data_IF_970358321997
#
_entry.id   IF_970358321997
#
_cell.length_a   1.000
_cell.length_b   1.000
_cell.length_c   1.000
_cell.angle_alpha   90.00
_cell.angle_beta   90.00
_cell.angle_gamma   90.00
#
_symmetry.space_group_name_H-M   'P 1'
#
loop_
_entity.id
_entity.type
_entity.pdbx_description
1 polymer ?
#
# COMPACT_ATOMS: atom_id res chain seq x y z
N UNK A 1 21.51 -10.15 -3.57
CA UNK A 1 20.31 -9.46 -3.68
C UNK A 1 20.12 -8.56 -2.94
N UNK A 2 19.75 -7.53 -3.60
CA UNK A 2 19.21 -6.02 -2.57
C UNK A 2 18.02 -6.16 -1.82
N UNK A 3 17.87 -5.80 -0.72
CA UNK A 3 16.91 -5.84 0.09
C UNK A 3 16.37 -4.89 0.12
N UNK A 4 14.65 -5.03 -0.58
CA UNK A 4 13.70 -4.04 -0.72
C UNK A 4 12.98 -3.72 0.07
N UNK A 5 12.74 -2.29 0.96
CA UNK A 5 12.27 -1.84 2.02
C UNK A 5 10.81 -1.33 1.40
N UNK A 6 9.50 -1.82 1.63
CA UNK A 6 8.49 -0.66 1.46
C UNK A 6 8.12 -0.42 2.87
N UNK A 7 7.38 1.11 2.92
CA UNK A 7 6.80 2.08 3.72
C UNK A 7 6.16 2.31 3.36
N UNK A 8 4.54 1.85 4.22
CA UNK A 8 3.23 2.85 3.87
C UNK A 8 3.27 3.45 4.96
N UNK A 9 3.10 5.06 4.58
CA UNK A 9 2.61 6.03 5.25
C UNK A 9 1.37 6.84 4.55
N UNK A 10 0.87 7.20 5.50
CA UNK A 10 -0.16 8.41 5.49
C UNK A 10 -0.63 9.58 6.37
N UNK A 11 -1.07 10.53 6.23
CA UNK A 11 -1.40 11.75 7.13
C UNK A 11 -2.78 11.78 7.05
N UNK A 12 -3.05 10.90 6.65
CA UNK A 12 -5.23 11.33 6.98
C UNK A 12 -5.42 9.48 7.10
N UNK A 13 -6.11 9.32 8.15
CA UNK A 13 -6.76 7.54 8.65
C UNK A 13 -7.62 7.16 7.04
N UNK A 14 -7.41 6.06 7.19
CA UNK A 14 -8.25 5.18 6.02
C UNK A 14 -8.26 4.98 4.67
N UNK A 15 -7.22 5.39 3.87
CA UNK A 15 -6.69 5.86 2.92
C UNK A 15 -6.16 4.18 2.12
N UNK A 16 -6.30 3.37 2.80
CA UNK A 16 -5.94 1.94 2.79
C UNK A 16 -4.14 1.79 2.89
N UNK A 17 -3.81 1.93 3.59
CA UNK A 17 -2.62 1.56 4.03
C UNK A 17 -2.32 0.10 3.75
N UNK A 18 -2.84 -0.46 4.33
CA UNK A 18 -3.07 -1.68 4.97
C UNK A 18 -3.31 -2.51 3.70
N UNK A 19 -4.47 -1.94 3.10
CA UNK A 19 -4.59 -2.90 1.42
C UNK A 19 -3.21 -2.98 0.51
N UNK A 20 -2.74 -1.90 0.40
CA UNK A 20 -1.82 -1.87 -0.45
C UNK A 20 -0.73 -2.70 -0.24
N UNK A 21 -0.30 -2.72 1.62
CA UNK A 21 0.74 -2.99 2.04
C UNK A 21 0.89 -4.64 1.75
N UNK A 22 -0.50 -5.36 2.55
CA UNK A 22 -1.05 -6.45 2.28
C UNK A 22 -1.06 -7.39 0.81
N UNK A 23 -1.89 -6.30 -0.34
CA UNK A 23 -2.17 -7.12 -1.27
C UNK A 23 -1.25 -6.20 -2.77
N UNK A 24 -0.35 -5.45 -2.01
CA UNK A 24 0.43 -4.67 -3.34
C UNK A 24 1.93 -5.33 -2.90
N UNK A 25 2.32 -4.80 -1.67
CA UNK A 25 3.90 -5.06 -1.60
C UNK A 25 3.99 -6.50 -0.82
N UNK A 26 3.56 -6.83 0.04
CA UNK A 26 3.55 -8.37 0.22
C UNK A 26 3.09 -9.63 -0.54
N UNK A 27 2.34 -9.05 -1.51
CA UNK A 27 1.85 -10.67 -2.78
C UNK A 27 2.74 -10.97 -3.73
N UNK A 28 3.94 -10.19 -3.82
CA UNK A 28 5.11 -10.90 -4.71
C UNK A 28 5.53 -12.07 -4.75
N UNK A 29 5.44 -12.96 -3.72
CA UNK A 29 5.64 -14.25 -4.04
C UNK A 29 6.96 -14.37 -3.00
N UNK A 30 7.94 -13.51 -2.51
CA UNK A 30 8.95 -13.60 -1.40
C UNK A 30 8.62 -13.55 0.12
N UNK A 31 8.80 -14.18 0.43
CA UNK A 31 8.31 -14.06 2.35
C UNK A 31 8.89 -12.50 2.35
N UNK A 32 8.06 -11.73 2.56
CA UNK A 32 8.23 -10.46 2.89
C UNK A 32 7.71 -10.61 4.24
N UNK A 33 8.65 -9.78 5.24
CA UNK A 33 7.80 -9.74 6.75
C UNK A 33 7.33 -8.43 6.32
N UNK A 34 5.90 -8.23 6.91
CA UNK A 34 5.23 -6.74 7.11
C UNK A 34 4.96 -6.89 8.58
N UNK A 35 5.28 -5.67 8.84
CA UNK A 35 5.22 -5.08 10.15
C UNK A 35 4.05 -4.00 10.35
N UNK A 36 3.40 -4.20 11.44
CA UNK A 36 2.39 -3.29 11.42
C UNK A 36 2.80 -2.19 12.54
N UNK A 37 3.18 -1.14 12.72
CA UNK A 37 3.42 -0.13 13.96
C UNK A 37 2.42 0.26 15.20
N UNK A 38 1.02 -0.07 14.83
CA UNK A 38 -0.31 0.08 15.58
C UNK A 38 -1.33 -1.09 14.88
N UNK A 39 -2.23 -1.48 15.85
CA UNK A 39 -2.91 -2.42 15.80
C UNK A 39 -4.68 -2.09 16.54
N UNK A 40 -5.22 -1.68 15.69
CA UNK A 40 -6.78 -0.99 16.40
C UNK A 40 -7.63 -2.50 16.47
N UNK A 41 -6.85 -3.66 16.67
CA UNK A 41 -7.47 -4.81 17.14
C UNK A 41 -7.19 -5.20 18.27
N UNK A 42 -6.08 -5.18 19.33
CA UNK A 42 -6.04 -5.59 20.83
C UNK A 42 -5.09 -6.87 20.37
N UNK A 43 -4.75 -7.45 19.34
CA UNK A 43 -3.65 -8.32 19.17
C UNK A 43 -1.99 -7.60 19.54
N UNK A 44 -1.87 -8.76 20.31
CA UNK A 44 0.12 -8.22 20.70
C UNK A 44 0.65 -8.49 19.53
N UNK A 45 0.74 -7.13 18.82
CA UNK A 45 1.34 -7.05 17.39
C UNK A 45 2.49 -6.06 18.11
N UNK A 46 3.85 -6.47 17.92
CA UNK A 46 4.95 -5.98 18.17
C UNK A 46 5.00 -3.72 18.10
N UNK A 47 4.39 -3.61 19.07
CA UNK A 47 4.70 -1.96 19.07
C UNK A 47 6.26 -1.40 18.74
N UNK A 48 6.38 -1.09 17.48
CA UNK A 48 7.48 -0.60 17.38
C UNK A 48 7.89 1.07 17.94
N UNK A 49 8.55 1.70 18.62
CA UNK A 49 9.04 2.53 18.46
C UNK A 49 10.32 3.28 18.08
N UNK A 50 10.72 4.54 17.32
CA UNK A 50 11.60 4.84 16.49
C UNK A 50 12.75 4.63 16.47
N UNK A 51 13.27 3.88 17.63
CA UNK A 51 14.62 3.22 17.47
C UNK A 51 14.54 1.68 16.91
N UNK A 52 13.15 1.51 17.52
CA UNK A 52 12.94 -0.07 16.67
C UNK A 52 12.83 -0.30 15.04
N UNK A 53 12.04 1.22 15.04
CA UNK A 53 11.82 1.21 13.50
C UNK A 53 13.57 1.94 12.41
N UNK A 54 14.44 2.28 13.68
CA UNK A 54 15.83 2.64 12.64
C UNK A 54 16.29 1.26 12.62
N UNK A 55 16.64 0.61 13.63
CA UNK A 55 17.11 -0.49 13.35
C UNK A 55 16.61 -1.54 12.15
N UNK A 56 15.09 -2.01 11.88
CA UNK A 56 14.52 -2.26 10.87
C UNK A 56 14.96 -1.82 9.89
N UNK A 57 15.36 -0.32 9.65
CA UNK A 57 15.50 0.28 8.20
C UNK A 57 16.98 -0.01 8.24
N UNK A 58 17.69 -0.11 9.01
CA UNK A 58 19.57 -0.45 8.63
C UNK A 58 19.94 -1.23 8.70
N UNK A 59 19.14 -2.73 9.33
CA UNK A 59 19.06 -4.23 9.21
C UNK A 59 17.42 -4.88 9.01
N UNK A 60 17.03 -4.84 7.51
CA UNK A 60 16.31 -5.73 7.20
C UNK A 60 15.68 -6.59 7.06
N UNK A 61 15.54 -7.91 7.42
CA UNK A 61 15.11 -9.24 7.54
C UNK A 61 15.52 -9.60 5.66
N UNK A 62 16.21 -10.64 5.87
CA UNK A 62 16.32 -11.20 4.40
C UNK A 62 14.85 -11.35 3.94
N UNK A 63 15.24 -11.17 2.45
CA UNK A 63 13.83 -11.01 1.54
C UNK A 63 13.19 -9.79 1.46
N UNK A 64 13.53 -9.16 2.42
CA UNK A 64 12.74 -7.37 2.24
C UNK A 64 11.96 -7.18 2.86
N UNK A 65 11.51 -6.45 3.50
CA UNK A 65 10.57 -5.46 4.42
C UNK A 65 9.59 -5.01 4.08
N UNK A 66 8.41 -5.02 5.03
CA UNK A 66 7.13 -4.43 4.42
C UNK A 66 6.50 -3.75 5.87
N UNK A 67 6.36 -2.31 6.11
CA UNK A 67 6.36 -1.61 7.21
C UNK A 67 5.22 -0.98 7.20
N UNK A 68 4.03 -1.33 7.36
CA UNK A 68 2.51 -0.58 7.57
C UNK A 68 2.96 0.48 8.85
N UNK A 69 2.85 1.50 8.13
CA UNK A 69 2.66 3.00 9.79
C UNK A 69 1.75 3.29 10.08
N UNK A 70 0.88 3.00 11.07
CA UNK A 70 -0.20 3.14 11.89
C UNK A 70 -0.23 5.42 11.82
N UNK A 71 -1.23 5.55 11.16
CA UNK A 71 -1.47 7.44 11.54
C UNK A 71 -1.17 7.68 12.48
N UNK A 72 -1.05 7.13 13.86
CA UNK A 72 -0.43 7.65 15.04
C UNK A 72 0.95 7.61 15.00
N UNK A 73 1.51 6.83 14.54
CA UNK A 73 3.15 6.86 14.61
C UNK A 73 3.95 7.22 13.33
N UNK A 74 3.12 8.25 12.48
CA UNK A 74 3.67 8.63 11.77
C UNK A 74 4.84 9.92 11.89
N UNK A 75 4.65 10.26 13.05
CA UNK A 75 6.06 11.55 13.44
C UNK A 75 7.58 10.49 13.69
N UNK A 76 7.19 9.80 14.71
CA UNK A 76 7.94 8.66 15.07
C UNK A 76 8.75 7.55 13.54
N UNK A 77 7.84 7.59 12.81
CA UNK A 77 8.19 6.97 11.19
C UNK A 77 9.46 8.08 10.64
N UNK A 78 9.05 9.44 10.24
CA UNK A 78 9.55 10.29 9.74
C UNK A 78 11.23 10.75 10.54
N UNK A 79 10.94 10.53 11.90
CA UNK A 79 12.34 10.65 12.55
C UNK A 79 13.18 9.68 12.23
N UNK A 80 12.49 8.50 12.51
CA UNK A 80 13.08 7.22 12.08
C UNK A 80 14.17 7.39 10.92
N UNK A 81 13.32 7.50 9.81
CA UNK A 81 13.98 8.06 8.17
C UNK A 81 14.31 9.05 8.53
N UNK A 82 14.58 10.00 9.31
CA UNK A 82 15.71 11.36 8.90
C UNK A 82 17.05 11.08 9.75
N UNK A 83 16.84 9.75 11.06
CA UNK A 83 17.86 9.35 11.56
C UNK A 83 18.94 8.66 10.66
N UNK A 84 18.08 7.42 9.94
CA UNK A 84 18.65 6.07 9.28
C UNK A 84 19.39 7.25 7.76
N UNK A 85 18.63 8.04 7.12
CA UNK A 85 18.98 8.68 6.36
C UNK A 85 20.40 9.88 6.11
N UNK A 86 21.12 10.04 7.51
CA UNK A 86 21.71 11.03 7.90
C UNK A 86 23.10 10.22 7.41
N UNK A 87 22.54 8.69 8.09
CA UNK A 87 24.05 7.89 8.29
C UNK A 87 24.20 6.40 7.29
N UNK A 88 23.03 6.80 6.48
CA UNK A 88 22.85 5.58 5.13
C UNK A 88 22.45 6.02 4.33
N UNK A 89 23.15 6.82 3.43
CA UNK A 89 22.68 7.79 1.98
C UNK A 89 22.31 6.26 0.95
N UNK A 90 22.64 5.06 1.01
CA UNK A 90 22.05 4.57 0.28
C UNK A 90 20.77 3.96 0.71
N UNK A 91 20.40 4.19 1.53
CA UNK A 91 18.72 4.19 2.35
C UNK A 91 17.69 4.26 0.86
N UNK A 92 17.87 5.29 0.08
CA UNK A 92 17.18 5.59 -1.41
C UNK A 92 17.12 4.62 -2.02
N UNK A 93 18.30 4.09 -2.81
CA UNK A 93 17.69 3.22 -3.98
C UNK A 93 17.07 1.90 -2.73
N UNK A 94 17.40 1.45 -1.74
CA UNK A 94 16.84 -0.08 -1.43
C UNK A 94 15.07 0.21 -0.42
N UNK A 95 14.72 1.42 -0.39
CA UNK A 95 13.73 2.34 0.23
C UNK A 95 12.51 2.80 -0.90
N UNK A 96 11.65 2.20 -0.43
CA UNK A 96 10.10 2.75 -1.52
C UNK A 96 9.30 3.24 -0.11
N UNK A 97 8.78 4.58 -0.20
CA UNK A 97 8.02 5.27 0.61
C UNK A 97 6.80 5.27 0.01
N UNK A 98 5.65 4.45 0.17
CA UNK A 98 4.15 4.41 -0.65
C UNK A 98 3.13 5.09 0.30
N UNK A 99 2.63 6.30 -0.21
CA UNK A 99 1.66 7.32 0.03
C UNK A 99 0.38 7.28 -0.52
N UNK A 100 -0.58 6.29 -0.34
CA UNK A 100 -1.68 6.41 -0.56
C UNK A 100 -2.59 7.71 -0.20
N UNK A 101 -3.41 7.56 -1.64
CA UNK A 101 -4.15 8.72 -1.70
C UNK A 101 -5.61 8.53 -2.06
N UNK A 102 -6.50 8.97 -1.39
CA UNK A 102 -8.09 8.94 -1.75
C UNK A 102 -7.75 10.07 -3.40
N UNK A 103 -8.78 10.18 -3.63
CA UNK A 103 -9.36 10.73 -4.79
C UNK A 103 -10.02 12.14 -3.92
N UNK A 104 -9.60 13.01 -3.35
CA UNK A 104 -10.23 14.27 -2.57
C UNK A 104 -8.98 15.53 -2.22
N UNK A 105 -9.08 16.52 -2.07
CA UNK A 105 -8.21 17.65 -1.54
C UNK A 105 -7.40 17.48 -0.57
N UNK A 106 -8.11 16.54 0.53
CA UNK A 106 -7.66 15.99 1.81
C UNK A 106 -6.49 14.96 1.87
N UNK A 107 -6.38 14.56 0.99
CA UNK A 107 -5.26 13.29 0.68
C UNK A 107 -4.03 14.19 0.37
N UNK A 108 -4.80 15.45 -0.94
CA UNK A 108 -3.20 16.01 -1.32
C UNK A 108 -2.80 16.79 -0.77
N UNK A 109 -3.34 17.28 0.19
CA UNK A 109 -3.16 18.28 1.48
C UNK A 109 -1.87 17.42 2.70
N UNK A 110 -2.37 16.01 2.84
CA UNK A 110 -1.71 15.25 3.75
C UNK A 110 0.03 15.23 2.77
N UNK A 111 -0.54 14.88 1.37
CA UNK A 111 0.77 14.29 0.42
C UNK A 111 1.64 15.22 0.82
N UNK A 112 1.45 16.62 0.44
CA UNK A 112 2.21 18.08 0.77
C UNK A 112 3.04 18.15 2.29
N UNK A 113 1.93 17.50 2.93
CA UNK A 113 2.71 17.79 4.45
C UNK A 113 3.53 16.96 4.69
N UNK A 114 3.55 15.69 4.02
CA UNK A 114 4.65 14.37 4.82
C UNK A 114 5.58 14.89 3.71
N UNK A 115 5.71 15.20 2.24
CA UNK A 115 6.47 15.69 1.86
C UNK A 115 7.67 16.66 2.21
N UNK A 116 6.90 17.19 3.12
CA UNK A 116 7.62 18.69 3.39
C UNK A 116 8.46 17.92 4.85
N UNK A 117 8.06 16.77 5.29
CA UNK A 117 8.91 16.55 6.61
C UNK A 117 9.55 14.83 6.33
N UNK A 118 9.33 14.58 5.10
CA UNK A 118 10.22 13.67 4.49
C UNK A 118 11.71 14.51 4.25
N UNK A 119 13.40 14.00 4.48
CA UNK A 119 13.99 14.30 4.51
C UNK A 119 14.20 14.34 2.59
N UNK A 120 15.12 15.11 2.41
CA UNK A 120 15.00 15.68 1.03
C UNK A 120 15.97 14.51 0.25
N UNK A 121 16.88 14.07 0.61
CA UNK A 121 17.41 12.83 0.44
C UNK A 121 16.53 11.95 -0.08
N UNK A 122 15.18 11.32 0.74
CA UNK A 122 14.52 10.27 0.17
C UNK A 122 13.42 10.56 -0.28
N UNK A 123 13.11 11.25 -0.92
CA UNK A 123 12.11 12.33 -1.81
C UNK A 123 12.15 11.56 -3.10
N UNK A 124 13.00 11.05 -3.79
CA UNK A 124 12.96 10.35 -4.49
C UNK A 124 12.45 9.08 -5.03
N UNK A 125 12.36 8.37 -3.25
CA UNK A 125 12.11 7.27 -3.23
C UNK A 125 10.22 6.94 -2.62
N UNK A 126 9.80 8.53 -2.96
CA UNK A 126 8.27 8.45 -2.27
C UNK A 126 7.49 7.87 -3.81
N UNK A 127 6.45 7.31 -3.61
CA UNK A 127 5.44 6.50 -4.59
C UNK A 127 4.19 7.13 -4.02
N UNK A 128 3.50 8.17 -4.63
CA UNK A 128 2.55 8.64 -4.82
C UNK A 128 1.24 7.55 -5.12
N UNK A 129 0.47 7.39 -4.58
CA UNK A 129 -0.37 6.07 -5.46
C UNK A 129 -2.13 6.15 -5.12
N UNK A 130 -2.75 6.35 -6.16
CA UNK A 130 -4.67 6.27 -6.25
C UNK A 130 -4.95 4.97 -5.46
N UNK A 131 -5.45 5.35 -4.38
CA UNK A 131 -6.59 3.85 -3.82
C UNK A 131 -7.88 4.46 -3.37
N UNK A 132 -8.88 3.53 -3.84
CA UNK A 132 -10.50 3.99 -4.17
C UNK A 132 -11.43 4.28 -5.38
N UNK A 133 -10.46 4.42 -6.08
CA UNK A 133 -10.97 5.03 -7.53
C UNK A 133 -12.02 4.64 -7.89
N UNK A 134 -12.67 5.39 -8.09
CA UNK A 134 -14.32 4.80 -8.67
C UNK A 134 -14.63 4.62 -10.20
N UNK A 135 -13.78 5.62 -11.26
CA UNK A 135 -14.03 5.50 -12.39
C UNK A 135 -12.39 6.11 -12.50
N UNK A 136 -12.46 6.42 -14.14
CA UNK A 136 -11.04 6.42 -14.63
C UNK A 136 -11.07 7.98 -15.11
N UNK A 137 -12.30 9.04 -14.46
CA UNK A 137 -12.14 10.56 -14.69
C UNK A 137 -11.45 11.23 -14.32
N UNK A 138 -10.70 10.25 -12.81
CA UNK A 138 -9.99 10.66 -11.98
C UNK A 138 -8.97 11.57 -12.69
N UNK A 139 -8.30 10.93 -13.83
CA UNK A 139 -6.58 11.69 -14.35
C UNK A 139 -6.86 12.48 -14.57
N UNK A 140 -8.15 12.92 -15.05
CA UNK A 140 -8.20 14.38 -15.86
C UNK A 140 -8.66 15.32 -15.04
N UNK A 141 -9.03 15.16 -13.55
CA UNK A 141 -9.58 16.03 -12.26
C UNK A 141 -8.77 17.19 -11.86
N UNK A 142 -8.69 18.02 -11.53
CA UNK A 142 -7.80 18.97 -10.60
C UNK A 142 -7.25 18.62 -9.48
N UNK A 143 -8.34 17.40 -8.92
CA UNK A 143 -7.41 16.82 -8.06
C UNK A 143 -6.29 16.21 -8.06
N UNK A 144 -6.16 15.61 -9.35
CA UNK A 144 -4.70 14.54 -9.95
C UNK A 144 -3.88 15.43 -10.48
N UNK A 145 -4.11 16.39 -11.00
CA UNK A 145 -3.39 17.49 -11.41
C UNK A 145 -2.48 18.47 -10.22
N UNK A 146 -2.88 18.39 -9.00
CA UNK A 146 -2.78 19.13 -7.97
C UNK A 146 -1.56 18.19 -7.45
N UNK A 147 -2.14 17.06 -7.15
CA UNK A 147 -1.74 15.74 -6.58
C UNK A 147 -0.23 15.58 -7.57
N UNK A 148 -0.14 15.61 -9.16
CA UNK A 148 1.28 15.61 -9.74
C UNK A 148 2.03 16.70 -9.13
N UNK A 149 1.66 17.68 -8.97
CA UNK A 149 2.07 19.29 -9.33
C UNK A 149 3.02 19.38 -7.70
N UNK A 150 2.36 18.56 -6.77
CA UNK A 150 3.02 18.39 -5.54
C UNK A 150 3.98 17.74 -5.25
N UNK A 151 3.74 16.32 -6.01
CA UNK A 151 4.93 15.13 -6.14
C UNK A 151 6.40 15.82 -7.12
N UNK A 152 5.47 16.13 -8.07
CA UNK A 152 7.03 17.04 -8.89
C UNK A 152 8.02 17.68 -8.26
N UNK A 153 7.31 18.74 -7.33
CA UNK A 153 7.86 19.62 -7.22
C UNK A 153 8.52 19.30 -5.93
N UNK A 154 8.34 18.44 -5.30
CA UNK A 154 8.79 17.81 -4.14
C UNK A 154 10.10 16.38 -4.90
N UNK A 155 10.35 16.45 -5.47
CA UNK A 155 11.31 15.25 -6.33
C UNK A 155 10.75 13.94 -6.00
N UNK A 156 9.50 13.92 -5.29
CA UNK A 156 7.97 12.78 -6.01
C UNK A 156 7.50 12.04 -6.75
N UNK A 157 7.34 10.63 -6.82
CA UNK A 157 6.73 10.37 -8.03
C UNK A 157 5.02 9.95 -7.86
N UNK A 158 4.12 10.36 -8.23
CA UNK A 158 2.75 9.97 -8.70
C UNK A 158 2.80 8.81 -9.75
N UNK A 159 2.61 7.32 -9.28
CA UNK A 159 1.82 6.50 -9.93
C UNK A 159 0.90 6.60 -10.84
N UNK A 160 0.91 5.92 -11.95
CA UNK A 160 -0.07 5.75 -12.98
C UNK A 160 -1.08 5.27 -12.57
N UNK A 161 -0.77 3.50 -12.38
CA UNK A 161 -1.90 2.54 -12.12
C UNK A 161 -2.36 3.15 -10.91
N UNK A 162 -3.72 2.66 -10.46
CA UNK A 162 -4.35 2.94 -9.44
C UNK A 162 -4.91 2.03 -8.90
N UNK A 163 -5.54 1.35 -7.64
CA UNK A 163 -6.39 0.89 -7.44
C UNK A 163 -7.57 1.13 -7.41
N UNK A 164 -8.56 0.58 -8.07
CA UNK A 164 -9.93 0.35 -7.89
C UNK A 164 -10.76 0.24 -6.29
N UNK A 165 -11.77 0.95 -5.90
CA UNK A 165 -13.00 0.58 -5.27
C UNK A 165 -13.12 -0.69 -5.42
N UNK A 166 -13.21 -2.06 -4.48
CA UNK A 166 -13.69 -3.05 -4.48
C UNK A 166 -14.02 -3.50 -2.84
N UNK A 167 -15.67 -4.29 -2.82
CA UNK A 167 -15.84 -3.97 -1.48
C UNK A 167 -15.25 -5.30 -1.22
N UNK A 168 -14.09 -6.44 -2.11
CA UNK A 168 -13.39 -7.64 -1.82
C UNK A 168 -12.14 -7.22 -1.14
N UNK A 169 -11.78 -6.04 -0.74
CA UNK A 169 -10.72 -5.51 0.52
C UNK A 169 -10.76 -6.03 1.59
N UNK A 170 -12.17 -5.57 1.74
CA UNK A 170 -12.71 -5.95 3.12
C UNK A 170 -12.65 -7.85 3.51
N UNK A 171 -11.88 -7.68 4.77
CA UNK A 171 -11.83 -9.14 5.24
C UNK A 171 -13.24 -9.68 5.77
N UNK A 172 -14.05 -8.79 6.02
CA UNK A 172 -15.28 -9.04 6.58
C UNK A 172 -16.02 -9.58 5.12
N UNK A 173 -15.87 -8.83 4.39
CA UNK A 173 -16.53 -9.52 2.85
C UNK A 173 -17.31 -11.07 2.80
N UNK A 174 -18.39 -11.42 2.83
CA UNK A 174 -18.86 -12.96 2.49
C UNK A 174 -17.77 -13.60 2.00
N UNK A 175 -17.52 -13.24 1.03
CA UNK A 175 -16.97 -14.26 -0.69
C UNK A 175 -14.99 -14.38 0.45
N UNK A 176 -14.93 -13.27 0.91
CA UNK A 176 -13.53 -13.69 1.17
C UNK A 176 -13.40 -14.43 2.79
N UNK A 177 -14.41 -14.18 3.58
CA UNK A 177 -14.29 -14.86 4.55
C UNK A 177 -14.40 -16.11 4.24
N UNK A 178 -15.51 -16.72 3.27
CA UNK A 178 -15.85 -18.16 2.75
C UNK A 178 -14.12 -18.84 1.78
N UNK A 179 -13.28 -17.94 1.28
CA UNK A 179 -12.18 -18.69 0.21
C UNK A 179 -11.07 -18.03 0.86
N UNK A 180 -11.05 -16.97 2.15
CA UNK A 180 -9.77 -16.88 2.84
C UNK A 180 -9.15 -15.64 2.50
N UNK A 181 -8.78 -15.53 1.09
CA UNK A 181 -7.81 -14.60 0.27
C UNK A 181 -8.79 -14.10 -1.21
N UNK A 182 -8.23 -13.08 -1.89
CA UNK A 182 -8.08 -12.50 -3.68
C UNK A 182 -7.90 -13.62 -4.30
N UNK A 183 -6.72 -14.24 -3.74
CA UNK A 183 -6.00 -15.35 -4.87
C UNK A 183 -6.74 -16.39 -5.07
N UNK A 184 -7.43 -16.78 -3.62
CA UNK A 184 -8.34 -18.14 -3.80
C UNK A 184 -9.59 -18.08 -4.29
N UNK A 185 -10.66 -16.85 -3.91
CA UNK A 185 -11.31 -16.25 -4.84
C UNK A 185 -11.26 -15.80 -6.39
N UNK A 186 -10.27 -15.18 -6.64
CA UNK A 186 -9.86 -15.17 -8.40
C UNK A 186 -9.45 -16.26 -8.80
N UNK A 187 -8.72 -17.54 -8.61
CA UNK A 187 -8.23 -18.76 -8.76
C UNK A 187 -9.42 -20.02 -8.41
N UNK A 188 -10.76 -19.74 -8.53
CA UNK A 188 -11.68 -20.25 -8.49
C UNK A 188 -12.17 -21.49 -9.38
N UNK A 189 -12.00 -22.85 -9.88
CA UNK A 189 -12.13 -23.07 -10.93
C UNK A 189 -13.64 -22.98 -11.50
N UNK A 190 -13.88 -22.97 -12.99
CA UNK A 190 -15.46 -23.34 -13.50
C UNK A 190 -16.13 -24.45 -12.77
N UNK A 191 -15.33 -25.48 -12.80
CA UNK A 191 -16.68 -26.65 -12.62
C UNK A 191 -16.64 -26.42 -11.18
N UNK A 192 -15.95 -25.69 -10.51
CA UNK A 192 -16.46 -25.78 -8.82
C UNK A 192 -17.77 -24.70 -8.51
N UNK A 193 -17.42 -23.69 -9.55
CA UNK A 193 -18.49 -22.52 -9.32
C UNK A 193 -19.91 -23.25 -10.02
N UNK A 194 -19.70 -24.08 -11.04
CA UNK A 194 -20.82 -25.07 -11.32
C UNK A 194 -21.19 -25.67 -10.74
N UNK A 195 -20.73 -26.60 -9.54
CA UNK A 195 -21.37 -27.53 -8.47
C UNK A 195 -21.77 -26.68 -7.65
N UNK A 196 -21.94 -25.25 -7.08
CA UNK A 196 -22.62 -24.33 -6.58
C UNK A 196 -23.76 -24.47 -6.42
N UNK A 197 -24.86 -23.95 -5.40
CA UNK A 197 -25.84 -24.00 -5.68
C UNK A 197 -26.55 -22.92 -6.55
N UNK A 198 -27.71 -23.02 -7.66
CA UNK A 198 -27.54 -22.21 -8.32
C UNK A 198 -28.03 -20.68 -7.92
N UNK A 199 -28.52 -20.44 -6.54
CA UNK A 199 -28.32 -19.05 -5.88
C UNK A 199 -27.24 -18.53 -5.51
N UNK A 200 -26.01 -19.51 -4.94
CA UNK A 200 -24.83 -18.65 -4.88
C UNK A 200 -23.81 -18.87 -6.83
N UNK A 201 -24.45 -19.35 -7.50
CA UNK A 201 -23.50 -19.21 -8.80
C UNK A 201 -23.40 -17.68 -8.98
N UNK A 202 -24.48 -17.16 -9.47
CA UNK A 202 -24.13 -15.59 -10.05
C UNK A 202 -23.12 -14.89 -8.80
N UNK A 203 -23.30 -14.83 -7.72
CA UNK A 203 -22.50 -14.10 -6.48
C UNK A 203 -20.70 -14.51 -7.00
N UNK A 204 -20.42 -16.01 -7.31
CA UNK A 204 -19.08 -16.51 -7.35
C UNK A 204 -18.88 -16.27 -8.43
N UNK A 205 -19.55 -15.87 -9.64
CA UNK A 205 -18.58 -15.56 -10.65
C UNK A 205 -18.52 -14.04 -10.63
N UNK A 206 -19.49 -13.35 -10.35
CA UNK A 206 -19.21 -12.03 -10.61
C UNK A 206 -17.90 -11.50 -9.04
N UNK A 207 -17.92 -12.11 -7.50
CA UNK A 207 -16.88 -12.40 -7.03
C UNK A 207 -15.11 -12.80 -7.72
N UNK A 208 -15.28 -13.64 -8.31
CA UNK A 208 -14.38 -14.25 -9.32
C UNK A 208 -13.71 -13.17 -10.23
N UNK A 209 -14.24 -12.23 -10.85
CA UNK A 209 -14.08 -11.18 -11.87
C UNK A 209 -13.55 -10.00 -11.17
N UNK A 210 -14.48 -9.92 -10.39
CA UNK A 210 -13.83 -8.63 -9.02
C UNK A 210 -12.53 -9.03 -8.39
N UNK A 211 -12.09 -9.93 -8.11
CA UNK A 211 -11.35 -10.51 -7.15
C UNK A 211 -9.93 -10.44 -8.62
N UNK A 212 -10.23 -10.84 -9.62
CA UNK A 212 -9.21 -11.04 -10.61
C UNK A 212 -8.96 -9.13 -11.45
N UNK A 213 -9.73 -8.77 -11.39
CA UNK A 213 -10.20 -7.41 -11.86
C UNK A 213 -8.91 -5.95 -10.70
N UNK A 214 -9.22 -6.84 -9.47
CA UNK A 214 -8.26 -6.17 -8.07
C UNK A 214 -6.99 -6.56 -7.88
N UNK A 215 -6.85 -7.89 -8.32
CA UNK A 215 -5.27 -8.54 -8.69
C UNK A 215 -4.43 -7.52 -9.16
N UNK A 216 -5.49 -7.53 -10.27
CA UNK A 216 -4.17 -6.60 -11.48
C UNK A 216 -4.35 -5.60 -11.97
N UNK A 217 -5.42 -4.75 -10.94
CA UNK A 217 -4.75 -3.45 -10.15
C UNK A 217 -3.40 -3.49 -9.20
N UNK A 218 -3.30 -4.46 -8.48
CA UNK A 218 -2.27 -5.02 -7.57
C UNK A 218 -0.84 -5.37 -8.08
N UNK A 219 -0.73 -5.96 -8.80
CA UNK A 219 -0.21 -6.44 -9.83
C UNK A 219 0.91 -5.30 -10.34
N UNK A 220 -0.37 -4.63 -11.04
CA UNK A 220 0.55 -3.03 -12.34
C UNK A 220 1.11 -1.87 -11.15
N UNK A 221 0.43 -1.97 -10.19
CA UNK A 221 0.74 -0.92 -8.95
C UNK A 221 2.27 -1.33 -8.39
N UNK A 222 2.18 -2.36 -8.37
CA UNK A 222 3.28 -3.30 -7.51
C UNK A 222 4.58 -3.09 -8.49
N UNK A 223 4.64 -3.44 -10.16
CA UNK A 223 5.42 -3.06 -11.02
C UNK A 223 5.54 -1.59 -10.98
N UNK A 224 4.97 -0.40 -10.95
CA UNK A 224 5.41 0.68 -11.29
C UNK A 224 5.96 1.38 -9.77
N UNK A 225 5.65 0.69 -8.42
CA UNK A 225 6.31 1.14 -7.36
C UNK A 225 7.62 0.55 -7.23
N UNK A 226 7.99 -0.06 -7.75
CA UNK A 226 9.43 -0.71 -7.81
C UNK A 226 10.43 -0.03 -9.17
N UNK A 227 10.01 0.32 -10.13
CA UNK A 227 9.92 0.82 -11.15
C UNK A 227 11.06 2.66 -10.52
#
# INVERSE_FOLDING_TARGET
>A
MTHSIYMTIAAVGNCGKTTIARHVLASGGSPIATLETHSASGDERDVIDRDGLAARLFAPPPGGLVLDVGVGDAVDALEALALVSRQDASLVDRLRIVVPLLPDSKSVAGLRWLLAQIPESLRPAVRAVWNRVRDDSLRDSDIARAARTVARQAGARLCTPVIHESPLFDSAHPLIRRYSTLEALAGLPDDEIRAAPMTDMPALLTGRDAAQAALADCRALAAAITE
#
